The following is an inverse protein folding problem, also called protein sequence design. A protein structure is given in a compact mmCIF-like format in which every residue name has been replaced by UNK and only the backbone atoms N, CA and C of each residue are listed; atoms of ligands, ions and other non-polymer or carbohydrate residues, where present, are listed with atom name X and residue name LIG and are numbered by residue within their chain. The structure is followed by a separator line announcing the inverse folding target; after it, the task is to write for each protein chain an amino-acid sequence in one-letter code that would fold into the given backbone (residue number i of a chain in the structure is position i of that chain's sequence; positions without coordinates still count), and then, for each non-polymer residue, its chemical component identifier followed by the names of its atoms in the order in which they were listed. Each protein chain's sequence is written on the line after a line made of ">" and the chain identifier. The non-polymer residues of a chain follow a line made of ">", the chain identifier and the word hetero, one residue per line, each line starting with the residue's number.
data_IF_295654539212
#
_entry.id   IF_295654539212
#
_cell.length_a   1.000
_cell.length_b   1.000
_cell.length_c   1.000
_cell.angle_alpha   90.00
_cell.angle_beta   90.00
_cell.angle_gamma   90.00
#
_symmetry.space_group_name_H-M   'P 1'
#
loop_
_entity.id
_entity.type
_entity.pdbx_description
1 polymer ?
#
# COMPACT_ATOMS: atom_id res chain seq x y z
N UNK A 1 -18.88 7.27 -10.21
CA UNK A 1 -18.10 6.34 -9.43
C UNK A 1 -18.06 4.81 -10.14
N UNK A 2 -17.58 4.63 -10.71
CA UNK A 2 -17.20 3.25 -11.71
C UNK A 2 -16.21 2.54 -11.15
N UNK A 3 -16.91 2.21 -9.90
CA UNK A 3 -15.37 1.44 -8.90
C UNK A 3 -15.76 0.24 -9.44
N UNK A 4 -14.60 -0.49 -10.16
CA UNK A 4 -13.63 -1.83 -10.80
C UNK A 4 -14.69 -2.96 -9.66
N UNK A 5 -15.89 -2.98 -10.77
CA UNK A 5 -17.08 -4.41 -10.37
C UNK A 5 -16.46 -5.42 -10.96
N UNK A 6 -15.50 -6.03 -11.15
CA UNK A 6 -14.35 -7.17 -12.22
C UNK A 6 -13.38 -7.67 -11.37
N UNK A 7 -13.12 -7.29 -10.26
CA UNK A 7 -11.52 -8.21 -9.64
C UNK A 7 -12.26 -8.93 -8.61
N UNK A 8 -12.62 -10.70 -9.06
CA UNK A 8 -12.66 -11.37 -7.65
C UNK A 8 -12.00 -12.20 -8.40
N UNK A 9 -11.12 -13.16 -7.64
CA UNK A 9 -10.76 -13.85 -7.19
C UNK A 9 -8.63 -14.09 -7.44
N UNK A 10 -8.31 -12.68 -8.06
CA UNK A 10 -6.63 -12.97 -7.69
C UNK A 10 -6.07 -11.67 -6.87
N UNK A 11 -7.11 -10.95 -6.28
CA UNK A 11 -6.21 -9.75 -5.70
C UNK A 11 -6.35 -10.03 -3.93
N UNK A 12 -6.57 -11.74 -3.49
CA UNK A 12 -6.47 -11.48 -2.30
C UNK A 12 -5.43 -12.04 -1.71
N UNK A 13 -4.78 -12.70 -2.06
CA UNK A 13 -3.52 -13.70 -1.96
C UNK A 13 -2.43 -12.53 -2.07
N UNK A 14 -2.73 -11.81 -3.00
CA UNK A 14 -1.33 -10.52 -2.81
C UNK A 14 -1.62 -9.68 -2.15
N UNK A 15 -2.46 -9.23 -1.52
CA UNK A 15 -2.69 -8.35 -0.24
C UNK A 15 -1.73 -8.75 0.81
N UNK A 16 -0.62 -9.91 0.94
CA UNK A 16 0.21 -10.63 1.34
C UNK A 16 1.35 -9.51 1.43
N UNK A 17 1.44 -8.88 0.26
CA UNK A 17 2.41 -8.45 -0.51
C UNK A 17 2.85 -7.02 -0.12
N UNK A 18 2.45 -6.55 0.99
CA UNK A 18 2.64 -4.85 1.66
C UNK A 18 3.44 -4.83 2.19
N UNK A 19 3.78 -5.58 3.02
CA UNK A 19 5.09 -5.41 4.46
C UNK A 19 5.28 -6.72 5.09
N UNK A 20 5.92 -7.55 4.01
CA UNK A 20 6.01 -9.27 4.60
C UNK A 20 7.32 -8.99 5.29
N UNK A 21 8.29 -8.34 6.13
CA UNK A 21 9.41 -8.73 6.50
C UNK A 21 8.48 -8.93 7.92
N UNK A 22 8.13 -8.16 8.46
CA UNK A 22 7.48 -8.25 9.86
C UNK A 22 6.30 -9.18 9.52
N UNK A 23 5.45 -9.47 8.77
CA UNK A 23 4.43 -9.88 8.48
C UNK A 23 5.28 -11.52 8.56
N UNK A 24 6.19 -12.14 7.79
CA UNK A 24 6.76 -13.32 7.42
C UNK A 24 7.20 -13.29 8.71
N UNK A 25 8.48 -13.11 9.51
CA UNK A 25 8.93 -13.27 10.64
C UNK A 25 8.24 -13.54 11.33
N UNK A 26 6.41 -13.00 11.71
CA UNK A 26 5.94 -13.36 12.17
C UNK A 26 5.08 -14.55 12.17
N UNK A 27 4.32 -14.36 11.03
CA UNK A 27 3.74 -15.70 10.52
C UNK A 27 4.51 -17.18 10.56
N UNK A 28 5.61 -17.04 10.30
CA UNK A 28 6.93 -18.21 10.72
C UNK A 28 6.77 -18.64 11.89
N UNK A 29 6.44 -17.99 13.39
CA UNK A 29 6.22 -17.62 14.34
C UNK A 29 5.11 -18.31 15.29
N UNK A 30 3.67 -18.12 14.40
CA UNK A 30 2.39 -18.80 14.72
C UNK A 30 2.30 -19.71 14.12
N UNK A 31 2.63 -20.19 13.18
CA UNK A 31 1.86 -21.14 12.24
C UNK A 31 2.95 -21.94 12.22
N UNK A 32 4.09 -22.58 12.92
CA UNK A 32 5.92 -23.20 12.82
C UNK A 32 6.25 -23.44 11.68
N UNK A 33 5.87 -22.53 10.59
CA UNK A 33 6.52 -22.99 9.33
C UNK A 33 6.89 -21.88 8.27
N UNK A 34 7.95 -21.62 7.23
CA UNK A 34 8.41 -20.34 6.81
C UNK A 34 7.32 -20.03 6.00
N UNK A 35 6.81 -19.23 5.85
CA UNK A 35 5.61 -18.73 4.96
C UNK A 35 6.42 -18.30 3.81
N UNK A 36 8.05 -17.92 3.75
CA UNK A 36 8.85 -17.04 2.39
C UNK A 36 8.12 -17.90 1.27
N UNK A 37 8.68 -19.30 0.98
CA UNK A 37 8.53 -19.50 0.17
C UNK A 37 7.12 -20.05 -0.53
N UNK A 38 6.36 -19.69 -0.12
CA UNK A 38 4.75 -19.72 -0.37
C UNK A 38 4.13 -18.46 -0.89
N UNK A 39 4.67 -17.44 -0.35
CA UNK A 39 4.25 -16.09 -0.71
C UNK A 39 5.41 -15.77 -2.37
N UNK A 40 6.32 -16.25 -1.97
CA UNK A 40 7.24 -16.37 -3.66
C UNK A 40 6.71 -17.52 -4.37
N UNK A 41 6.37 -18.53 -4.48
CA UNK A 41 5.28 -19.21 -5.76
C UNK A 41 4.18 -18.75 -5.76
N UNK A 42 3.42 -18.25 -4.69
CA UNK A 42 2.29 -17.38 -5.03
C UNK A 42 2.50 -16.26 -5.80
N UNK A 43 3.40 -15.46 -5.67
CA UNK A 43 3.63 -14.17 -6.28
C UNK A 43 4.31 -14.13 -8.03
N UNK A 44 4.82 -15.01 -7.85
CA UNK A 44 5.60 -16.22 -9.32
C UNK A 44 3.96 -16.61 -9.89
N UNK A 45 2.87 -17.29 -9.17
CA UNK A 45 2.04 -18.00 -10.34
C UNK A 45 1.07 -16.82 -10.31
N UNK A 46 0.69 -15.86 -9.68
CA UNK A 46 0.25 -14.04 -10.29
C UNK A 46 0.81 -13.66 -11.15
N UNK A 47 2.09 -13.84 -11.24
CA UNK A 47 2.37 -13.05 -12.13
C UNK A 47 2.59 -13.61 -13.60
N UNK A 48 2.45 -14.88 -13.59
CA UNK A 48 2.55 -15.61 -14.72
C UNK A 48 1.09 -15.69 -15.16
N UNK A 49 0.07 -15.79 -14.01
CA UNK A 49 -1.37 -15.76 -14.95
C UNK A 49 -2.03 -14.27 -15.59
N UNK A 50 -1.06 -13.06 -14.70
CA UNK A 50 -1.05 -11.68 -15.12
C UNK A 50 -0.65 -11.94 -16.64
N UNK A 51 0.29 -12.17 -16.86
CA UNK A 51 0.96 -12.24 -18.22
C UNK A 51 0.49 -13.06 -19.67
N UNK A 52 -0.33 -14.23 -18.90
CA UNK A 52 -1.15 -15.14 -20.24
C UNK A 52 -2.55 -14.56 -20.03
N UNK A 53 -2.77 -13.41 -19.25
CA UNK A 53 -4.37 -12.87 -19.67
C UNK A 53 -4.42 -11.70 -20.26
N UNK A 54 -4.40 -11.70 -21.93
CA UNK A 54 -4.73 -10.92 -22.71
C UNK A 54 -5.80 -9.94 -22.89
N UNK A 55 -6.97 -9.95 -21.68
CA UNK A 55 -7.64 -9.25 -22.28
C UNK A 55 -7.72 -8.21 -20.93
N UNK A 56 -6.73 -7.82 -20.70
CA UNK A 56 -6.51 -7.00 -19.23
C UNK A 56 -6.23 -5.61 -20.02
N UNK A 57 -7.14 -4.50 -19.69
CA UNK A 57 -6.84 -3.16 -19.78
C UNK A 57 -5.44 -2.74 -19.52
N UNK A 58 -4.49 -1.85 -19.85
CA UNK A 58 -3.19 -1.61 -19.65
C UNK A 58 -3.13 -1.27 -18.14
N UNK A 59 -4.19 0.09 -17.71
CA UNK A 59 -4.26 0.21 -16.21
C UNK A 59 -4.45 -0.81 -14.97
N UNK A 60 -5.18 -1.94 -15.61
CA UNK A 60 -5.88 -3.25 -14.92
C UNK A 60 -4.60 -4.20 -14.66
N UNK A 61 -3.68 -4.16 -15.68
CA UNK A 61 -2.20 -4.89 -15.84
C UNK A 61 -1.31 -4.37 -14.99
N UNK A 62 -1.22 -2.68 -15.06
CA UNK A 62 -0.07 -2.37 -14.03
C UNK A 62 -0.67 -2.64 -12.46
N UNK A 63 -1.66 -2.20 -12.10
CA UNK A 63 -2.19 -2.45 -10.76
C UNK A 63 -2.11 -3.84 -10.25
N UNK A 64 -2.28 -5.20 -11.91
CA UNK A 64 -2.22 -6.19 -10.98
C UNK A 64 -0.61 -6.95 -10.65
N UNK A 65 0.08 -6.45 -11.56
CA UNK A 65 1.40 -6.38 -11.56
C UNK A 65 2.04 -5.88 -10.33
N UNK A 66 1.53 -4.30 -9.97
CA UNK A 66 2.34 -3.75 -8.87
C UNK A 66 2.02 -4.62 -7.49
N UNK A 67 1.35 -5.51 -7.23
CA UNK A 67 1.18 -6.58 -5.81
C UNK A 67 2.41 -7.55 -5.70
N UNK A 68 2.56 -8.59 -6.71
CA UNK A 68 3.72 -9.30 -6.66
C UNK A 68 4.55 -8.81 -6.62
N UNK A 69 5.27 -7.28 -7.30
CA UNK A 69 6.23 -6.52 -7.53
C UNK A 69 6.74 -5.93 -6.02
N UNK A 70 5.91 -5.94 -4.92
CA UNK A 70 6.18 -5.38 -3.77
C UNK A 70 6.57 -6.80 -3.08
N UNK A 71 5.39 -7.85 -3.09
CA UNK A 71 5.58 -8.70 -2.55
C UNK A 71 7.34 -9.48 -2.78
N UNK A 72 7.84 -9.47 -3.48
CA UNK A 72 9.34 -9.83 -4.09
C UNK A 72 10.16 -9.34 -3.54
N UNK A 73 9.56 -7.40 -4.02
CA UNK A 73 10.74 -6.46 -3.41
C UNK A 73 11.02 -6.67 -1.93
N UNK A 74 9.88 -7.05 -1.21
CA UNK A 74 9.39 -6.57 0.46
C UNK A 74 11.07 -8.51 0.64
N UNK A 75 10.81 -9.47 -0.23
CA UNK A 75 11.22 -10.93 0.17
C UNK A 75 13.00 -10.31 -0.39
N UNK A 76 13.79 -9.91 -1.18
CA UNK A 76 14.36 -9.64 -1.77
C UNK A 76 14.56 -10.59 -3.09
N UNK A 77 13.60 -11.22 -3.17
CA UNK A 77 13.59 -11.96 -4.45
C UNK A 77 14.12 -11.09 -5.89
N UNK A 78 15.26 -10.70 -5.64
CA UNK A 78 15.98 -9.56 -6.80
C UNK A 78 15.34 -9.95 -8.42
N UNK A 79 15.77 -11.85 -9.29
CA UNK A 79 15.54 -11.35 -10.09
C UNK A 79 14.02 -12.06 -10.49
N UNK A 80 13.26 -12.17 -9.54
CA UNK A 80 11.28 -12.53 -10.11
C UNK A 80 11.06 -11.03 -9.89
N UNK A 81 11.55 -9.96 -9.30
CA UNK A 81 10.89 -8.68 -9.39
C UNK A 81 11.73 -7.50 -10.19
N UNK A 82 13.13 -8.26 -10.93
CA UNK A 82 13.30 -7.27 -12.12
C UNK A 82 12.39 -7.98 -13.48
N UNK A 83 12.18 -8.74 -13.56
CA UNK A 83 10.95 -9.39 -14.13
C UNK A 83 10.19 -8.53 -14.57
N UNK A 84 9.36 -8.43 -12.97
CA UNK A 84 7.78 -7.68 -13.44
C UNK A 84 8.29 -6.17 -13.38
N UNK A 85 9.37 -5.71 -12.70
CA UNK A 85 9.34 -4.69 -13.07
C UNK A 85 9.32 -4.02 -14.54
N UNK A 86 10.20 -5.07 -15.28
CA UNK A 86 10.69 -4.61 -16.43
C UNK A 86 9.49 -4.17 -17.73
N UNK A 87 8.10 -5.43 -17.10
CA UNK A 87 7.00 -5.36 -17.63
C UNK A 87 6.18 -4.16 -17.26
N UNK A 88 6.11 -3.56 -16.23
CA UNK A 88 5.54 -2.21 -15.72
C UNK A 88 5.87 -1.07 -16.13
N UNK A 89 7.77 -0.66 -16.69
CA UNK A 89 8.45 0.12 -17.32
C UNK A 89 7.36 0.02 -18.60
N UNK A 90 7.55 -1.42 -19.41
CA UNK A 90 7.20 -0.96 -20.82
C UNK A 90 5.84 -0.43 -21.09
N UNK A 91 4.57 -1.14 -20.08
CA UNK A 91 3.79 -0.11 -19.98
C UNK A 91 3.51 1.20 -19.61
N UNK A 92 4.44 2.07 -18.92
CA UNK A 92 4.39 3.02 -19.13
C UNK A 92 5.38 3.76 -19.75
N UNK A 93 5.86 3.26 -20.55
CA UNK A 93 6.93 3.68 -21.81
C UNK A 93 6.73 3.89 -22.79
N UNK A 94 5.68 2.94 -23.36
CA UNK A 94 5.11 2.25 -24.47
C UNK A 94 4.27 3.21 -24.85
N UNK A 95 4.28 4.83 -26.02
CA UNK A 95 3.06 5.42 -25.63
C UNK A 95 2.17 4.74 -26.51
N UNK A 96 1.66 3.51 -27.17
CA UNK A 96 0.71 2.93 -27.54
C UNK A 96 0.05 2.15 -26.34
N UNK A 97 0.32 1.85 -24.59
CA UNK A 97 -0.61 1.96 -23.58
C UNK A 97 -0.28 2.95 -23.03
N UNK A 98 0.75 3.57 -22.53
CA UNK A 98 0.89 4.80 -21.65
C UNK A 98 -0.51 5.77 -21.78
N UNK A 99 -1.17 5.97 -23.02
CA UNK A 99 -2.12 6.44 -23.84
C UNK A 99 -3.57 6.53 -23.19
N UNK A 100 -3.23 4.46 -22.64
CA UNK A 100 -4.40 4.60 -22.83
C UNK A 100 -5.27 4.62 -20.86
N UNK A 101 -3.89 5.38 -20.56
CA UNK A 101 -3.97 5.29 -18.53
C UNK A 101 -3.59 6.73 -18.34
N UNK A 102 -4.80 7.19 -17.86
CA UNK A 102 -5.24 8.19 -17.14
C UNK A 102 -3.86 8.74 -15.75
N UNK A 103 -3.60 10.25 -16.49
CA UNK A 103 -2.01 10.56 -15.66
C UNK A 103 -2.05 10.21 -14.32
N UNK A 104 -3.01 10.47 -12.89
CA UNK A 104 -2.95 10.39 -12.46
C UNK A 104 -2.64 8.74 -11.75
N UNK A 105 -2.78 7.68 -12.18
CA UNK A 105 -2.76 6.15 -12.13
C UNK A 105 -1.43 6.00 -12.69
N UNK A 106 -0.85 6.49 -13.91
CA UNK A 106 0.55 6.73 -14.15
C UNK A 106 1.63 6.87 -12.95
N UNK A 107 1.55 8.21 -12.34
CA UNK A 107 1.75 8.15 -11.39
C UNK A 107 2.24 7.81 -9.91
N UNK A 108 0.22 7.03 -9.60
CA UNK A 108 0.42 6.46 -8.68
C UNK A 108 1.21 5.11 -8.80
N UNK A 109 0.91 4.46 -9.73
CA UNK A 109 1.89 3.19 -10.09
C UNK A 109 3.60 3.82 -9.93
N UNK A 110 3.59 4.50 -10.49
CA UNK A 110 5.08 5.03 -10.27
C UNK A 110 5.89 4.70 -9.00
N UNK A 111 4.55 5.87 -7.92
CA UNK A 111 5.12 5.62 -6.77
C UNK A 111 5.49 4.44 -5.57
N UNK A 112 4.17 3.14 -6.37
CA UNK A 112 4.67 1.97 -5.99
C UNK A 112 6.05 1.17 -6.78
N UNK A 113 6.11 1.46 -7.89
CA UNK A 113 7.38 0.79 -8.43
C UNK A 113 8.64 1.31 -7.37
N UNK A 114 8.51 2.90 -7.47
CA UNK A 114 9.52 3.56 -6.28
C UNK A 114 9.68 2.88 -4.79
N UNK A 115 9.03 2.39 -4.08
CA UNK A 115 8.44 1.87 -2.95
C UNK A 115 8.90 0.61 -3.00
N UNK A 116 8.95 -0.35 -4.11
CA UNK A 116 9.63 -1.70 -4.69
C UNK A 116 10.93 -1.34 -4.60
N UNK A 117 11.71 -0.71 -5.58
CA UNK A 117 12.84 -0.32 -5.86
C UNK A 117 13.73 -0.40 -4.20
N UNK A 118 13.08 0.59 -3.46
CA UNK A 118 13.91 1.03 -1.93
C UNK A 118 13.52 -0.21 -1.00
N UNK A 119 12.49 -0.68 -1.21
CA UNK A 119 12.19 -2.33 -0.73
C UNK A 119 12.98 -3.40 -1.28
N UNK A 120 13.22 -3.83 -2.81
CA UNK A 120 14.38 -4.32 -3.00
C UNK A 120 15.74 -3.72 -2.84
N UNK A 121 16.35 -2.89 -2.47
CA UNK A 121 17.33 -2.34 -2.15
C UNK A 121 18.17 -1.91 -3.51
N UNK A 122 17.25 -1.96 -5.13
CA UNK A 122 17.79 -1.20 -6.17
C UNK A 122 17.61 0.46 -5.75
N UNK A 123 18.99 0.86 -5.39
CA UNK A 123 18.99 1.80 -5.09
C UNK A 123 19.08 2.82 -6.57
N UNK A 124 19.53 2.18 -8.03
CA UNK A 124 20.17 2.49 -9.10
C UNK A 124 18.13 3.30 -9.53
N UNK A 125 17.52 2.01 -9.57
CA UNK A 125 16.20 2.07 -9.96
C UNK A 125 15.64 3.19 -9.42
N UNK A 126 15.91 2.93 -7.96
CA UNK A 126 15.11 3.78 -7.02
C UNK A 126 15.53 5.52 -7.28
N UNK A 127 16.81 5.71 -7.15
CA UNK A 127 16.94 7.41 -7.94
C UNK A 127 16.13 7.55 -9.12
N UNK A 128 16.29 6.64 -10.49
CA UNK A 128 15.53 6.89 -11.22
C UNK A 128 14.10 7.23 -11.87
N UNK A 129 13.51 6.16 -11.09
CA UNK A 129 11.86 6.50 -10.70
C UNK A 129 11.41 7.64 -9.55
N UNK A 130 11.93 7.80 -8.57
CA UNK A 130 11.72 8.85 -7.90
C UNK A 130 12.23 10.08 -8.66
N UNK A 131 13.17 10.61 -9.12
CA UNK A 131 13.78 11.91 -9.83
C UNK A 131 12.58 11.71 -10.97
N UNK A 132 12.09 10.78 -11.92
CA UNK A 132 10.60 11.12 -12.55
C UNK A 132 9.34 11.81 -12.34
N UNK A 133 9.44 10.54 -10.61
CA UNK A 133 8.10 10.83 -10.44
C UNK A 133 8.09 12.33 -9.54
N UNK A 134 8.94 12.67 -9.27
CA UNK A 134 9.55 14.01 -8.53
C UNK A 134 9.21 15.13 -9.56
N UNK A 135 9.84 15.58 -10.80
CA UNK A 135 9.34 15.54 -11.93
C UNK A 135 7.61 16.13 -12.55
N UNK A 136 7.36 14.54 -12.46
CA UNK A 136 6.20 14.90 -12.97
C UNK A 136 5.00 15.37 -12.06
N UNK A 137 5.15 14.51 -10.54
CA UNK A 137 3.64 14.93 -9.78
C UNK A 137 3.72 16.86 -9.28
N UNK A 138 5.29 17.15 -9.52
CA UNK A 138 5.21 18.79 -9.44
C UNK A 138 4.91 20.01 -10.63
N UNK A 139 4.94 19.06 -12.09
CA UNK A 139 4.50 19.68 -12.81
C UNK A 139 3.11 19.47 -12.93
N UNK A 140 2.43 18.97 -12.66
CA UNK A 140 0.57 18.10 -12.53
C UNK A 140 -0.22 19.15 -11.75
N UNK A 141 -0.73 19.74 -11.99
CA UNK A 141 -1.69 21.19 -12.17
C UNK A 141 -3.09 20.74 -11.49
N UNK A 142 -3.60 19.39 -11.98
CA UNK A 142 -4.52 18.96 -12.21
C UNK A 142 -4.70 18.27 -10.16
N UNK A 143 -5.40 18.71 -9.58
CA UNK A 143 -6.36 18.07 -8.00
C UNK A 143 -6.64 17.09 -8.39
N UNK A 144 -6.43 15.65 -8.40
CA UNK A 144 -7.40 14.85 -7.79
C UNK A 144 -6.73 13.65 -6.99
N UNK A 145 -7.86 12.86 -6.84
CA UNK A 145 -7.37 12.00 -5.25
C UNK A 145 -5.76 11.37 -5.06
N UNK A 146 -6.10 10.21 -6.24
CA UNK A 146 -5.09 8.93 -7.14
C UNK A 146 -3.50 10.31 -6.89
N UNK A 147 -3.30 11.04 -7.39
CA UNK A 147 -2.45 12.29 -7.77
C UNK A 147 -1.97 12.70 -5.97
N UNK A 148 -2.89 12.72 -5.06
CA UNK A 148 -2.71 12.68 -3.55
C UNK A 148 -2.13 11.71 -2.95
N UNK A 149 -2.29 10.33 -3.52
CA UNK A 149 -1.75 9.30 -2.91
C UNK A 149 -0.54 8.74 -3.73
N UNK A 150 -0.19 9.57 -4.96
CA UNK A 150 1.30 9.38 -5.57
C UNK A 150 2.24 10.02 -5.03
N UNK A 151 2.02 11.34 -4.22
CA UNK A 151 2.66 12.39 -3.33
C UNK A 151 2.79 11.74 -2.07
N UNK A 152 2.32 10.97 -1.43
CA UNK A 152 2.32 10.20 -0.54
C UNK A 152 3.49 8.88 -0.44
N UNK A 153 3.22 8.26 -1.66
CA UNK A 153 3.76 7.34 -1.96
C UNK A 153 5.53 7.86 -1.96
N UNK A 154 6.00 9.08 -2.95
CA UNK A 154 6.98 9.96 -3.21
C UNK A 154 7.71 10.49 -1.64
N UNK A 155 6.59 10.59 -0.86
CA UNK A 155 6.90 11.27 0.54
C UNK A 155 6.96 10.07 1.58
N UNK A 156 6.97 8.79 1.44
CA UNK A 156 7.33 7.48 2.22
C UNK A 156 8.78 6.94 1.70
N UNK A 157 9.83 7.69 0.95
CA UNK A 157 10.48 6.94 -0.11
C UNK A 157 12.24 7.71 1.16
N UNK A 158 12.01 8.75 1.59
CA UNK A 158 12.74 9.20 2.74
C UNK A 158 12.42 10.80 3.00
N UNK A 159 12.98 10.98 4.14
CA UNK A 159 13.02 11.95 4.82
C UNK A 159 12.63 13.51 3.83
N UNK A 160 13.86 13.33 3.03
CA UNK A 160 13.77 14.47 1.96
C UNK A 160 12.40 14.92 1.25
N UNK A 161 11.82 13.80 0.64
CA UNK A 161 11.02 13.44 0.05
C UNK A 161 9.42 13.96 0.78
N UNK A 162 9.73 13.58 1.81
CA UNK A 162 8.70 14.12 3.26
C UNK A 162 8.53 15.21 3.32
N UNK A 163 9.59 16.01 3.72
CA UNK A 163 9.78 17.50 3.43
C UNK A 163 9.57 18.12 2.13
N UNK A 164 9.42 17.39 0.91
CA UNK A 164 8.97 18.26 -0.28
C UNK A 164 7.91 18.25 -0.38
N UNK A 165 7.40 17.56 -0.10
CA UNK A 165 6.02 16.90 -0.46
C UNK A 165 4.65 17.54 1.03
N UNK A 166 5.26 17.66 2.42
CA UNK A 166 4.28 17.58 3.11
C UNK A 166 3.43 18.55 2.75
N UNK A 167 3.58 19.73 2.12
CA UNK A 167 2.11 20.50 1.72
C UNK A 167 1.23 20.20 1.15
N UNK A 168 1.65 19.79 0.17
CA UNK A 168 1.05 18.65 -0.91
C UNK A 168 0.02 17.42 -0.23
N UNK A 169 0.74 17.09 0.94
CA UNK A 169 -0.33 16.01 1.90
C UNK A 169 -1.02 16.25 2.57
N UNK A 170 -1.00 17.75 2.88
CA UNK A 170 -1.60 18.55 3.84
C UNK A 170 -2.99 19.35 2.86
N UNK A 171 -2.77 20.20 1.30
CA UNK A 171 -3.46 20.28 1.20
C UNK A 171 -4.51 19.11 0.03
N UNK A 172 -3.87 17.68 -0.21
CA UNK A 172 -4.92 16.95 -0.31
C UNK A 172 -5.77 16.43 0.09
N UNK A 173 -5.35 16.18 1.77
CA UNK A 173 -6.00 15.64 2.68
C UNK A 173 -7.40 16.85 2.99
N UNK A 174 -7.12 18.22 2.72
CA UNK A 174 -8.42 18.99 2.74
C UNK A 174 -9.02 18.96 2.11
N UNK A 175 -8.52 18.70 0.56
CA UNK A 175 -9.59 18.68 -0.24
C UNK A 175 -10.39 17.00 -0.25
N UNK A 176 -9.86 16.31 0.14
CA UNK A 176 -10.87 14.95 0.13
C UNK A 176 -11.63 15.16 2.11
N UNK A 177 -11.08 15.48 2.54
CA UNK A 177 -12.12 15.99 4.10
C UNK A 177 -13.43 16.87 3.45
N UNK A 178 -12.98 17.68 2.89
CA UNK A 178 -14.29 18.34 2.35
C UNK A 178 -15.23 17.84 1.18
N UNK A 179 -14.71 17.10 0.99
CA UNK A 179 -15.23 15.98 -0.51
C UNK A 179 -16.33 14.85 1.00
N UNK A 180 -15.76 14.86 1.46
CA UNK A 180 -16.05 13.79 2.84
C UNK A 180 -17.16 14.55 3.75
N UNK A 181 -17.10 15.62 3.91
CA UNK A 181 -17.90 15.68 4.57
C UNK A 181 -18.99 16.78 3.68
N UNK A 182 -19.43 16.56 2.76
CA UNK A 182 -20.35 17.00 2.05
C UNK A 182 -21.03 15.12 1.21
N UNK A 183 -20.18 14.02 1.25
CA UNK A 183 -20.83 13.03 0.80
C UNK A 183 -20.30 12.28 1.29
N UNK A 184 -20.42 12.02 3.35
CA UNK A 184 -19.05 11.09 4.12
C UNK A 184 -19.94 9.41 3.80
N UNK A 185 -20.88 8.82 3.09
CA UNK A 185 -21.08 7.30 2.79
C UNK A 185 -20.45 6.97 1.51
N UNK A 186 -20.46 7.91 0.45
CA UNK A 186 -19.70 7.88 -0.50
C UNK A 186 -17.99 7.75 -0.82
N UNK A 187 -17.54 8.85 0.15
CA UNK A 187 -16.00 9.33 -0.35
C UNK A 187 -15.37 8.78 1.18
N UNK A 188 -16.03 8.09 2.08
CA UNK A 188 -15.37 7.40 3.18
C UNK A 188 -14.09 6.99 2.94
N UNK A 189 -13.89 5.72 1.54
CA UNK A 189 -13.28 5.11 1.58
C UNK A 189 -11.70 5.99 1.08
N UNK A 190 -12.11 7.54 0.03
CA UNK A 190 -11.02 7.66 -0.44
C UNK A 190 -10.46 8.89 1.07
N UNK A 191 -10.91 8.84 1.78
CA UNK A 191 -10.30 9.99 2.62
C UNK A 191 -9.47 8.97 3.87
N UNK A 192 -10.48 8.13 3.89
CA UNK A 192 -9.94 6.48 4.87
C UNK A 192 -8.07 6.60 4.23
N UNK A 193 -7.95 6.32 3.01
CA UNK A 193 -7.29 5.84 2.47
C UNK A 193 -6.09 7.04 2.25
N UNK A 194 -6.19 8.25 2.47
CA UNK A 194 -5.53 9.40 2.23
C UNK A 194 -5.06 9.59 3.33
N UNK A 195 -5.68 9.27 4.68
CA UNK A 195 -5.21 9.20 5.98
C UNK A 195 -4.05 8.47 6.25
N UNK A 196 -4.36 7.32 5.81
CA UNK A 196 -3.49 6.23 5.92
C UNK A 196 -2.19 6.34 5.26
N UNK A 197 -2.07 6.52 4.01
CA UNK A 197 -1.42 6.63 3.08
C UNK A 197 -0.36 7.96 3.98
N UNK A 198 -0.71 9.06 4.15
CA UNK A 198 -0.22 9.54 4.63
C UNK A 198 0.61 9.61 5.83
N UNK A 199 -0.10 8.68 6.49
CA UNK A 199 0.18 7.96 8.21
C UNK A 199 1.79 7.45 7.91
N UNK A 200 1.52 6.54 7.03
CA UNK A 200 2.38 5.61 6.59
C UNK A 200 4.06 6.30 5.64
N UNK A 201 3.54 7.23 4.94
CA UNK A 201 4.52 8.74 4.56
C UNK A 201 5.17 9.28 5.96
N UNK A 202 4.73 9.67 7.07
CA UNK A 202 5.34 10.65 8.19
C UNK A 202 5.44 9.21 8.95
N UNK A 203 5.22 8.42 9.18
CA UNK A 203 5.44 7.19 9.96
C UNK A 203 7.61 6.82 9.01
N UNK A 204 7.69 6.51 8.09
CA UNK A 204 8.84 6.21 7.38
C UNK A 204 9.71 7.58 7.31
N UNK A 205 9.48 8.98 7.64
CA UNK A 205 10.14 9.78 7.85
C UNK A 205 10.28 10.33 9.33
N UNK A 206 9.88 9.78 10.30
CA UNK A 206 9.85 9.78 11.40
C UNK A 206 9.38 11.11 12.11
N UNK A 207 8.27 11.56 11.47
CA UNK A 207 7.52 12.77 11.34
C UNK A 207 6.60 12.87 12.47
N UNK A 208 6.39 13.95 13.07
CA UNK A 208 5.30 14.30 14.10
C UNK A 208 3.88 14.44 13.59
N UNK A 209 3.71 14.35 12.25
CA UNK A 209 2.60 14.78 11.67
C UNK A 209 2.12 13.21 11.51
N UNK A 210 2.31 12.42 11.54
CA UNK A 210 1.90 10.92 12.07
C UNK A 210 0.97 10.92 13.07
N UNK A 211 1.74 11.31 14.38
CA UNK A 211 0.40 12.20 15.68
C UNK A 211 -0.84 12.50 14.99
N UNK A 212 -0.81 13.66 14.08
CA UNK A 212 -2.19 14.45 13.50
C UNK A 212 -2.97 13.42 12.86
N UNK A 213 -2.36 12.69 11.82
CA UNK A 213 -3.17 11.76 11.17
C UNK A 213 -3.49 10.32 11.29
N UNK A 214 -2.91 9.97 12.61
CA UNK A 214 -3.53 8.95 13.51
C UNK A 214 -4.67 9.33 14.00
N UNK A 215 -4.80 10.37 14.96
CA UNK A 215 -5.78 11.18 15.26
C UNK A 215 -7.00 11.58 14.31
N UNK A 216 -6.78 11.77 13.63
CA UNK A 216 -7.95 12.43 12.18
C UNK A 216 -8.45 10.81 11.60
N UNK A 217 -7.37 10.18 11.68
CA UNK A 217 -8.38 8.64 11.28
C UNK A 217 -8.67 7.59 12.90
N UNK A 218 -8.61 8.40 13.84
CA UNK A 218 -8.96 7.44 14.70
C UNK A 218 -10.75 8.22 14.94
N UNK A 219 -10.57 9.19 14.82
CA UNK A 219 -12.18 10.51 15.23
C UNK A 219 -12.96 10.80 13.66
N UNK A 220 -12.34 9.57 12.93
CA UNK A 220 -13.54 9.54 11.66
C UNK A 220 -15.10 8.84 12.15
N UNK A 221 -15.21 8.16 12.99
CA UNK A 221 -16.17 7.48 13.47
C UNK A 221 -16.75 8.27 15.14
N UNK A 222 -17.79 7.81 15.38
CA UNK A 222 -18.22 8.34 16.61
C UNK A 222 -17.34 7.42 18.10
N UNK A 223 -17.33 6.23 17.61
CA UNK A 223 -16.93 5.27 18.43
C UNK A 223 -15.20 5.36 18.62
N UNK A 224 -14.39 6.06 17.73
CA UNK A 224 -13.19 6.70 17.76
C UNK A 224 -11.98 5.31 17.94
N UNK A 225 -12.57 4.52 17.39
CA UNK A 225 -11.53 2.80 17.06
C UNK A 225 -11.26 3.14 15.88
N UNK A 226 -9.77 2.85 15.69
CA UNK A 226 -8.89 2.53 14.41
C UNK A 226 -10.02 1.20 13.49
N UNK A 227 -10.43 0.24 14.15
CA UNK A 227 -11.47 -0.32 13.75
C UNK A 227 -12.41 0.09 13.20
N UNK A 228 -13.35 0.24 13.53
CA UNK A 228 -14.29 0.52 13.13
C UNK A 228 -14.25 2.12 12.05
N UNK A 229 -13.19 2.40 12.02
CA UNK A 229 -12.38 3.26 10.77
C UNK A 229 -12.29 2.41 9.39
N UNK A 230 -11.87 1.72 9.28
CA UNK A 230 -10.96 0.85 8.81
C UNK A 230 -12.17 0.19 8.12
N UNK A 231 -13.70 -0.16 8.75
CA UNK A 231 -14.81 -0.44 7.95
C UNK A 231 -15.63 -0.03 7.23
N UNK A 232 -15.02 1.28 7.20
CA UNK A 232 -15.64 2.76 5.75
C UNK A 232 -14.90 2.48 4.94
N UNK A 233 -14.33 1.32 4.65
CA UNK A 233 -13.88 1.13 3.38
C UNK A 233 -14.42 -0.38 3.15
N UNK A 234 -15.79 -0.13 2.06
CA UNK A 234 -16.64 -1.48 2.31
C UNK A 234 -15.59 -2.90 1.47
N UNK A 235 -15.01 -2.70 0.21
CA UNK A 235 -14.36 -4.17 -0.19
C UNK A 235 -12.84 -4.48 0.86
N UNK A 236 -13.19 -5.43 0.70
CA UNK A 236 -12.30 -6.17 1.96
C UNK A 236 -10.77 -5.87 1.41
N UNK A 237 -10.58 -6.10 0.56
CA UNK A 237 -9.21 -6.35 -0.40
C UNK A 237 -8.35 -4.96 0.13
N UNK A 238 -9.15 -3.72 0.02
CA UNK A 238 -8.69 -2.46 -0.17
C UNK A 238 -8.49 -2.53 1.69
N UNK A 239 -9.50 -3.11 2.32
CA UNK A 239 -9.74 -2.57 3.80
C UNK A 239 -8.06 -3.46 4.04
N UNK A 240 -7.94 -4.66 3.90
CA UNK A 240 -6.92 -5.50 4.26
C UNK A 240 -5.38 -4.59 3.91
N UNK A 241 -5.67 -3.87 3.18
CA UNK A 241 -4.34 -3.48 2.55
C UNK A 241 -4.08 -1.73 3.47
N UNK A 242 -5.08 -1.01 3.86
CA UNK A 242 -5.04 0.15 4.59
C UNK A 242 -4.25 -0.44 6.08
N UNK A 243 -5.03 -1.59 6.60
CA UNK A 243 -4.92 -2.07 7.64
C UNK A 243 -2.81 -2.41 7.64
N UNK A 244 -2.83 -3.22 6.60
CA UNK A 244 -1.49 -3.25 6.83
C UNK A 244 -0.26 -2.36 6.64
N UNK A 245 -0.91 -1.21 5.79
CA UNK A 245 -0.09 0.05 5.85
C UNK A 245 -0.38 0.79 7.56
N UNK A 246 -1.01 0.69 8.01
CA UNK A 246 -1.41 1.25 9.35
C UNK A 246 -0.10 0.61 10.68
N UNK A 247 -0.92 -0.75 10.37
CA UNK A 247 0.11 -1.93 11.03
C UNK A 247 1.84 -1.57 11.31
N UNK A 248 1.95 -1.07 9.59
CA UNK A 248 3.60 -1.03 9.39
C UNK A 248 4.22 0.54 9.86
N UNK A 249 3.38 1.39 9.84
CA UNK A 249 3.49 2.53 10.30
C UNK A 249 3.63 2.56 11.78
N UNK A 250 2.92 2.15 12.68
CA UNK A 250 3.03 1.75 14.08
C UNK A 250 3.81 1.05 14.65
N UNK A 251 4.46 -0.08 13.82
CA UNK A 251 5.58 -0.61 14.21
C UNK A 251 6.94 -0.02 14.03
N UNK A 252 6.98 0.76 12.43
CA UNK A 252 8.11 1.73 12.72
C UNK A 252 8.28 3.13 13.41
N UNK A 253 7.03 3.40 13.99
CA UNK A 253 6.99 4.64 15.05
C UNK A 253 7.33 4.06 16.48
N UNK A 254 7.39 2.52 16.94
CA UNK A 254 7.00 2.12 17.98
C UNK A 254 5.80 1.94 18.73
N UNK A 255 4.96 2.01 18.35
CA UNK A 255 3.22 2.71 18.95
C UNK A 255 2.50 1.40 19.21
N UNK A 256 3.46 0.98 20.27
CA UNK A 256 2.14 -0.75 20.67
C UNK A 256 0.21 -0.20 20.91
N UNK A 257 0.66 0.52 21.28
CA UNK A 257 -0.96 0.78 21.91
C UNK A 257 -1.51 0.64 20.24
N UNK A 258 -1.56 1.83 19.57
CA UNK A 258 -2.41 1.39 18.69
C UNK A 258 -2.27 0.07 17.66
N UNK A 259 -1.24 -0.57 17.74
CA UNK A 259 -0.76 -2.39 17.53
C UNK A 259 -1.81 -3.02 18.13
N UNK A 260 -2.28 -3.00 19.32
CA UNK A 260 -2.64 -3.69 20.09
C UNK A 260 -4.26 -3.22 19.85
N UNK A 261 -5.03 -2.31 19.34
CA UNK A 261 -5.87 -2.21 19.11
C UNK A 261 -7.00 -2.33 17.81
N UNK A 262 -5.14 -2.54 16.55
CA UNK A 262 -5.85 -2.87 15.43
C UNK A 262 -5.31 -4.71 15.38
N UNK A 263 -5.05 -4.84 16.06
CA UNK A 263 -5.08 -7.05 16.91
C UNK A 263 -5.86 -7.42 17.13
N UNK A 264 -7.22 -7.04 17.07
CA UNK A 264 -8.60 -7.56 17.10
C UNK A 264 -9.46 -7.40 15.76
N UNK A 265 -8.95 -6.81 14.60
CA UNK A 265 -9.69 -6.65 13.35
C UNK A 265 -9.77 -7.88 12.23
N UNK A 266 -9.23 -8.86 13.11
CA UNK A 266 -8.60 -10.17 12.44
C UNK A 266 -8.71 -11.60 12.99
N UNK A 267 -9.26 -11.91 13.58
CA UNK A 267 -9.43 -13.15 14.32
C UNK A 267 -10.87 -13.71 13.81
N UNK A 268 -10.77 -14.29 12.42
CA UNK A 268 -11.42 -15.58 12.34
C UNK A 268 -11.05 -16.64 12.84
N UNK A 269 -11.89 -17.80 13.37
CA UNK A 269 -11.46 -18.92 13.59
C UNK A 269 -10.77 -19.70 12.33
N UNK A 270 -9.66 -20.28 12.52
CA UNK A 270 -8.81 -20.98 11.49
C UNK A 270 -9.97 -22.55 10.68
N UNK A 271 -10.42 -22.20 9.50
CA UNK A 271 -11.13 -23.20 8.80
C UNK A 271 -10.38 -22.84 7.24
N UNK A 272 -10.58 -21.83 6.91
CA UNK A 272 -9.96 -21.12 5.65
C UNK A 272 -8.77 -20.96 5.01
N UNK A 273 -8.46 -20.96 3.97
CA UNK A 273 -7.38 -19.53 3.90
C UNK A 273 -7.60 -18.32 3.55
N UNK A 274 -8.89 -18.09 3.57
CA UNK A 274 -9.14 -16.89 4.17
C UNK A 274 -9.08 -16.39 5.58
N UNK A 275 -8.76 -17.42 6.18
CA UNK A 275 -8.76 -17.53 7.77
C UNK A 275 -7.59 -17.19 7.92
N UNK A 276 -6.37 -18.05 7.37
CA UNK A 276 -5.14 -17.81 7.06
C UNK A 276 -4.59 -16.37 7.19
N UNK A 277 -5.19 -15.85 6.38
CA UNK A 277 -4.92 -14.31 5.54
C UNK A 277 -5.59 -13.41 7.15
N UNK A 278 -6.26 -13.81 7.83
CA UNK A 278 -6.78 -13.35 9.66
C UNK A 278 -5.78 -13.07 10.43
N UNK A 279 -4.89 -14.38 10.02
CA UNK A 279 -4.15 -14.66 11.19
C UNK A 279 -2.57 -14.06 10.69
N UNK A 280 -2.19 -14.00 9.69
CA UNK A 280 -0.91 -13.31 9.07
C UNK A 280 -1.21 -11.69 9.51
N UNK A 281 -2.46 -11.44 9.97
CA UNK A 281 -2.93 -10.12 10.74
C UNK A 281 -2.80 -9.73 11.96
N UNK A 282 -2.80 -11.01 12.72
CA UNK A 282 -3.07 -10.77 13.86
C UNK A 282 -2.00 -10.59 14.99
N UNK A 283 -0.63 -10.33 14.66
CA UNK A 283 0.59 -10.70 15.77
C UNK A 283 1.44 -9.67 15.05
N UNK A 284 1.98 -8.77 16.25
CA UNK A 284 2.94 -8.14 16.62
C UNK A 284 3.22 -8.20 18.02
N UNK A 285 4.53 -8.65 18.64
CA UNK A 285 5.20 -7.77 18.94
C UNK A 285 6.54 -8.30 19.07
N UNK A 286 7.73 -7.38 19.02
CA UNK A 286 9.25 -7.29 19.00
C UNK A 286 9.56 -8.02 20.54
N UNK A 287 10.72 -8.88 20.37
CA UNK A 287 11.24 -9.86 21.58
C UNK A 287 11.41 -8.85 22.51
N UNK A 288 11.42 -8.55 23.51
CA UNK A 288 12.67 -7.57 24.44
C UNK A 288 13.89 -7.88 24.51
N UNK A 289 14.91 -6.43 24.15
CA UNK A 289 16.23 -6.64 23.98
C UNK A 289 16.25 -8.28 25.31
N UNK A 290 17.27 -9.01 25.34
CA UNK A 290 17.71 -9.65 25.97
C UNK A 290 18.76 -9.27 26.33
N UNK A 291 18.88 -9.03 27.91
CA UNK A 291 20.45 -8.44 28.72
C UNK A 291 20.83 -7.58 28.76
#
# INVERSE_FOLDING_TARGET
>A
MMFLKNFKCSSIILLLSAYLLSNVSIANTAIDENMKPYVIEFAKAEYQKIKENHKLAPQQQLYQLSMPLLALATLKETSDYEKILVDMEQILSMESTASQIEKPWQLWMMGRIAVAAKLAGDAEKLKQIKGKLTTQLFENDNKDVITGWAFAYLASLDEESYQKCREKLFEYKKLEEAQYIKAPEKEASSYVWTLVMNLYASANAGKEDYVIYLTELKELTDKKTLQDTSLLVPESDYRQWLVSLERYSFAVMKDQSSLDELTAINSPKVDSFDSMLGWANTLIMPEPPTK
#
